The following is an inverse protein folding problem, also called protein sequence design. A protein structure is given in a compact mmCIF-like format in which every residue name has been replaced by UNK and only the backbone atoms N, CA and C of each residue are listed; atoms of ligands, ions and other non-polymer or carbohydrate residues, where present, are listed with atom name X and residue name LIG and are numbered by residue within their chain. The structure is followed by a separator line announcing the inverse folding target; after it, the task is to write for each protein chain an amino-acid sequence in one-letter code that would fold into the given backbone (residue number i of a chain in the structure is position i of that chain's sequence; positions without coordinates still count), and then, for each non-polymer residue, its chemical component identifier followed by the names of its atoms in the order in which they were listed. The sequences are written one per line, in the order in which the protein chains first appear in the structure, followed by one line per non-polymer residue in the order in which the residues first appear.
data_IF_554295333712
#
_entry.id   IF_554295333712
#
_cell.length_a   1.000
_cell.length_b   1.000
_cell.length_c   1.000
_cell.angle_alpha   90.00
_cell.angle_beta   90.00
_cell.angle_gamma   90.00
#
_symmetry.space_group_name_H-M   'P 1'
#
loop_
_entity.id
_entity.type
_entity.pdbx_description
1 polymer ?
#
# COMPACT_ATOMS: atom_id res chain seq x y z
N UNK A 1 17.99 -12.14 12.46
CA UNK A 1 16.41 -12.98 12.91
C UNK A 1 15.16 -11.22 12.56
N UNK A 2 14.62 -12.63 12.39
CA UNK A 2 13.51 -11.58 11.64
C UNK A 2 12.34 -11.59 12.94
N UNK A 3 12.48 -10.19 13.23
CA UNK A 3 12.16 -9.80 14.81
C UNK A 3 10.37 -9.44 14.54
N UNK A 4 9.80 -10.61 14.85
CA UNK A 4 8.61 -11.30 14.89
C UNK A 4 7.67 -9.57 15.16
N UNK A 5 7.04 -9.32 14.16
CA UNK A 5 6.39 -8.16 13.90
C UNK A 5 5.09 -8.07 15.33
N UNK A 6 5.33 -7.17 15.91
CA UNK A 6 4.33 -7.47 17.36
C UNK A 6 2.62 -7.22 16.75
N UNK A 7 1.76 -8.67 17.62
CA UNK A 7 0.77 -8.73 16.83
C UNK A 7 -0.54 -7.27 17.13
N UNK A 8 0.23 -6.25 17.77
CA UNK A 8 -0.84 -5.14 17.81
C UNK A 8 -0.19 -4.14 16.99
N UNK A 9 1.53 -3.95 16.97
CA UNK A 9 1.78 -3.52 15.43
C UNK A 9 1.14 -3.90 13.87
N UNK A 10 0.82 -5.07 13.81
CA UNK A 10 0.22 -5.69 12.59
C UNK A 10 -1.24 -4.90 12.65
N UNK A 11 -2.01 -4.98 13.88
CA UNK A 11 -3.51 -4.99 13.62
C UNK A 11 -3.71 -2.99 13.68
N UNK A 12 -2.21 -1.82 14.18
CA UNK A 12 -2.66 -0.88 14.12
C UNK A 12 -2.67 -0.54 12.80
N UNK A 13 -1.85 -1.35 12.00
CA UNK A 13 -1.01 -0.79 10.66
C UNK A 13 -2.32 -1.44 9.78
N UNK A 14 -2.76 -2.60 10.07
CA UNK A 14 -3.92 -2.60 9.25
C UNK A 14 -5.44 -1.55 9.33
N UNK A 15 -5.16 -1.55 10.47
CA UNK A 15 -6.40 -0.70 10.52
C UNK A 15 -6.52 0.33 10.01
N UNK A 16 -5.09 1.24 9.87
CA UNK A 16 -4.73 2.62 9.65
C UNK A 16 -4.68 2.48 8.27
N UNK A 17 -4.46 1.47 6.99
CA UNK A 17 -4.73 1.49 6.20
C UNK A 17 -5.79 1.57 5.78
N UNK A 18 -7.15 0.65 6.37
CA UNK A 18 -8.53 0.86 6.22
C UNK A 18 -8.88 1.98 6.76
N UNK A 19 -8.35 2.87 7.07
CA UNK A 19 -9.49 3.80 7.72
C UNK A 19 -8.47 5.50 6.25
N UNK A 20 -7.65 4.77 5.70
CA UNK A 20 -7.33 6.35 5.06
C UNK A 20 -7.90 5.70 3.60
N UNK A 21 -8.22 4.09 3.29
CA UNK A 21 -9.06 3.39 1.80
C UNK A 21 -10.57 4.04 2.21
N UNK A 22 -10.88 3.67 3.53
CA UNK A 22 -12.57 4.14 3.48
C UNK A 22 -12.64 5.44 3.27
N UNK A 23 -11.74 6.82 3.50
CA UNK A 23 -11.86 7.49 3.56
C UNK A 23 -11.58 8.87 4.87
N UNK A 24 -11.25 8.00 5.86
CA UNK A 24 -11.75 8.25 7.37
C UNK A 24 -10.73 9.24 7.33
N UNK A 25 -9.27 8.92 7.19
CA UNK A 25 -8.05 10.05 7.16
C UNK A 25 -7.18 10.15 5.87
N UNK A 26 -7.25 11.45 5.82
CA UNK A 26 -6.08 11.65 4.87
C UNK A 26 -4.74 10.73 4.45
N UNK A 27 -4.55 10.76 3.26
CA UNK A 27 -3.21 10.20 3.34
C UNK A 27 -1.72 10.70 3.41
N UNK A 28 -1.90 12.28 3.34
CA UNK A 28 -0.98 13.37 4.28
C UNK A 28 -0.77 13.48 5.27
N UNK A 29 -1.85 13.27 5.92
CA UNK A 29 -1.73 12.93 7.92
C UNK A 29 -1.12 12.09 8.23
N UNK A 30 -0.98 10.39 7.42
CA UNK A 30 -0.07 9.75 7.71
C UNK A 30 1.37 10.13 7.87
N UNK A 31 1.43 11.05 6.84
CA UNK A 31 3.27 11.77 5.96
C UNK A 31 3.56 12.42 7.53
N UNK A 32 2.22 13.52 7.53
CA UNK A 32 2.22 14.52 8.23
C UNK A 32 3.25 14.05 9.95
N UNK A 33 2.33 12.96 10.44
CA UNK A 33 2.87 12.51 11.48
C UNK A 33 4.00 11.71 11.86
N UNK A 34 4.74 11.00 10.24
CA UNK A 34 6.09 10.79 10.60
C UNK A 34 7.04 11.94 10.40
N UNK A 35 6.47 12.71 9.92
CA UNK A 35 7.11 13.93 9.96
C UNK A 35 7.41 14.81 11.63
N UNK A 36 6.31 14.37 11.66
CA UNK A 36 6.40 14.84 13.79
C UNK A 36 6.75 14.20 14.50
N UNK A 37 6.62 12.70 14.12
CA UNK A 37 7.61 11.64 14.76
C UNK A 37 9.36 12.22 14.74
N UNK A 38 9.61 12.24 13.61
CA UNK A 38 11.25 12.40 13.49
C UNK A 38 11.37 13.78 13.70
N UNK A 39 10.93 15.28 14.00
CA UNK A 39 11.03 16.14 14.53
C UNK A 39 11.35 15.83 15.68
N UNK A 40 10.84 15.11 16.95
CA UNK A 40 10.73 14.38 18.12
C UNK A 40 11.50 13.85 18.50
N UNK A 41 12.44 13.34 17.45
CA UNK A 41 13.66 12.57 17.68
C UNK A 41 12.94 10.98 17.70
N UNK A 42 12.02 10.46 17.37
CA UNK A 42 11.67 9.11 17.66
C UNK A 42 11.58 8.90 16.02
N UNK A 43 12.62 8.32 15.68
CA UNK A 43 13.08 7.69 14.77
C UNK A 43 12.71 6.30 13.97
N UNK A 44 12.22 5.58 15.09
CA UNK A 44 11.72 4.42 15.08
C UNK A 44 10.26 4.56 14.65
N UNK A 45 9.19 5.11 15.49
CA UNK A 45 8.28 5.51 14.96
C UNK A 45 8.08 6.42 13.70
N UNK A 46 8.73 7.23 13.38
CA UNK A 46 8.85 7.78 11.90
C UNK A 46 8.69 7.08 10.99
N UNK A 47 9.75 6.20 10.82
CA UNK A 47 10.06 5.02 10.31
C UNK A 47 8.88 4.07 9.87
N UNK A 48 8.51 3.56 11.10
CA UNK A 48 6.95 2.67 11.12
C UNK A 48 6.04 3.03 10.32
N UNK A 49 5.92 4.57 10.80
CA UNK A 49 4.73 5.13 10.08
C UNK A 49 4.69 5.78 8.56
N UNK A 50 6.19 5.97 8.06
CA UNK A 50 6.55 5.90 6.78
C UNK A 50 6.14 4.78 5.53
N UNK A 51 6.57 3.64 6.54
CA UNK A 51 6.36 2.32 5.76
C UNK A 51 4.77 1.91 6.22
N UNK A 52 4.23 2.39 6.85
CA UNK A 52 2.40 2.35 6.58
C UNK A 52 1.97 3.27 5.33
N UNK A 53 2.76 4.77 5.58
CA UNK A 53 2.17 5.67 4.52
C UNK A 53 2.43 4.84 3.12
N UNK A 54 3.77 4.05 3.14
CA UNK A 54 3.71 3.52 1.65
C UNK A 54 2.98 2.38 1.47
N UNK A 55 2.35 1.42 2.54
CA UNK A 55 1.35 0.90 1.79
C UNK A 55 -0.28 1.20 1.88
N UNK A 56 -0.61 2.06 2.45
CA UNK A 56 -1.93 2.88 1.43
C UNK A 56 -1.60 3.24 0.14
N UNK A 57 -0.35 3.74 -0.41
CA UNK A 57 -0.09 3.80 -1.46
C UNK A 57 -0.01 2.29 -2.22
N UNK A 58 0.03 1.15 -1.88
CA UNK A 58 0.11 0.14 -3.01
C UNK A 58 -1.54 -0.64 -3.52
N UNK A 59 -1.64 -0.91 -4.59
CA UNK A 59 -2.79 -1.06 -4.85
C UNK A 59 -3.32 -2.27 -4.24
N UNK A 60 -4.35 -2.25 -4.59
CA UNK A 60 -5.30 -3.05 -3.94
C UNK A 60 -5.37 -4.15 -4.70
N UNK A 61 -5.47 -5.53 -4.09
CA UNK A 61 -4.96 -7.05 -4.08
C UNK A 61 -5.54 -7.52 -5.59
N UNK A 62 -6.83 -6.82 -5.87
CA UNK A 62 -7.80 -6.98 -7.29
C UNK A 62 -7.05 -6.11 -8.46
N UNK A 63 -6.85 -4.76 -7.73
CA UNK A 63 -5.98 -4.01 -9.13
C UNK A 63 -4.68 -4.83 -9.90
N UNK A 64 -4.05 -5.33 -8.50
CA UNK A 64 -2.63 -6.22 -8.94
C UNK A 64 -2.82 -7.19 -9.79
N UNK A 65 -4.06 -7.87 -9.33
CA UNK A 65 -4.64 -9.37 -10.41
C UNK A 65 -5.68 -8.80 -11.49
N UNK A 66 -5.84 -7.82 -11.43
CA UNK A 66 -6.59 -7.01 -13.05
C UNK A 66 -5.10 -6.58 -13.86
N UNK A 67 -3.81 -5.67 -13.65
CA UNK A 67 -2.91 -5.52 -13.91
C UNK A 67 -1.92 -6.40 -14.39
N UNK A 68 -1.89 -7.89 -13.68
CA UNK A 68 -1.41 -9.32 -14.14
C UNK A 68 -2.19 -9.70 -14.92
N UNK A 69 -3.38 -9.59 -15.05
CA UNK A 69 -4.06 -10.72 -16.45
C UNK A 69 -3.96 -9.83 -17.27
N UNK A 70 -3.53 -8.17 -17.76
CA UNK A 70 -4.31 -7.49 -18.65
C UNK A 70 -2.25 -7.57 -19.19
N UNK A 71 -1.38 -7.61 -18.34
CA UNK A 71 -0.16 -7.99 -18.87
C UNK A 71 0.33 -9.54 -19.95
N UNK A 72 -0.59 -10.85 -19.34
CA UNK A 72 -0.58 -11.72 -19.55
C UNK A 72 -1.53 -11.62 -21.17
N UNK A 73 -2.10 -10.75 -21.52
CA UNK A 73 -3.02 -11.09 -22.74
C UNK A 73 -2.10 -10.25 -23.83
N UNK A 74 -1.46 -11.40 -24.60
CA UNK A 74 -1.13 -10.93 -25.99
C UNK A 74 -2.09 -10.57 -27.36
N UNK A 75 -2.12 -9.75 -27.84
CA UNK A 75 -3.05 -9.33 -29.21
C UNK A 75 -3.08 -10.49 -29.60
N UNK A 76 -3.85 -10.92 -29.89
CA UNK A 76 -4.24 -11.85 -30.90
C UNK A 76 -4.14 -11.32 -31.87
N UNK A 77 -3.50 -11.17 -33.54
CA UNK A 77 -3.35 -10.57 -34.57
C UNK A 77 -4.86 -11.36 -35.60
N UNK A 78 -6.11 -10.58 -35.51
CA UNK A 78 -7.51 -10.96 -36.05
C UNK A 78 -6.76 -11.39 -37.32
N UNK A 79 -6.98 -12.64 -37.42
CA UNK A 79 -6.78 -14.12 -38.61
C UNK A 79 -7.84 -13.02 -39.60
N UNK A 80 -7.17 -12.65 -40.51
CA UNK A 80 -7.88 -12.51 -41.92
C UNK A 80 -8.31 -13.83 -42.15
N UNK A 81 -9.73 -14.12 -41.93
CA UNK A 81 -10.66 -15.05 -42.95
C UNK A 81 -10.62 -14.70 -44.15
N UNK A 82 -9.67 -14.88 -44.91
CA UNK A 82 -9.45 -14.56 -46.52
C UNK A 82 -10.44 -15.86 -47.14
N UNK A 83 -11.57 -15.75 -47.26
CA UNK A 83 -12.26 -16.65 -48.21
C UNK A 83 -11.52 -16.43 -49.71
#
# INVERSE_FOLDING_TARGET
MDEEINLSERMLRAIIVQMEKAGIIPADLIADASAYASDKGDDEAAHALGCIFLETQAPSQSEWMAEQRRSQMRSIDGGKADE
#
